data_IF_866819880619
#
_entry.id   IF_866819880619
#
_cell.length_a   1.000
_cell.length_b   1.000
_cell.length_c   1.000
_cell.angle_alpha   90.00
_cell.angle_beta   90.00
_cell.angle_gamma   90.00
#
_symmetry.space_group_name_H-M   'P 1'
#
loop_
_entity.id
_entity.type
_entity.pdbx_description
1 polymer ?
#
# COMPACT_ATOMS: atom_id res chain seq x y z
N UNK A 1 65.04 -24.41 -31.26
CA UNK A 1 63.66 -23.76 -32.24
C UNK A 1 62.70 -24.35 -31.89
N UNK A 2 61.51 -23.42 -31.25
CA UNK A 2 59.97 -23.68 -31.79
C UNK A 2 59.18 -25.08 -31.57
N UNK A 3 58.02 -24.93 -30.94
CA UNK A 3 57.14 -24.21 -30.04
C UNK A 3 56.14 -24.50 -29.53
N UNK A 4 55.48 -23.97 -29.09
CA UNK A 4 53.56 -24.25 -28.17
C UNK A 4 53.29 -25.78 -27.74
N UNK A 5 52.59 -25.87 -27.20
CA UNK A 5 51.45 -24.81 -26.70
C UNK A 5 50.74 -25.23 -25.17
N UNK A 6 50.26 -23.95 -24.47
CA UNK A 6 49.66 -23.99 -23.40
C UNK A 6 48.21 -23.09 -23.65
N UNK A 7 46.93 -24.14 -23.38
CA UNK A 7 45.82 -23.52 -23.61
C UNK A 7 45.30 -23.03 -22.49
N UNK A 8 45.23 -21.61 -22.28
CA UNK A 8 44.02 -21.35 -20.92
C UNK A 8 42.73 -21.51 -21.60
N UNK A 9 41.80 -22.14 -20.72
CA UNK A 9 40.36 -21.66 -20.58
C UNK A 9 39.41 -20.79 -20.01
N UNK A 10 39.57 -19.71 -20.43
CA UNK A 10 38.84 -18.55 -19.78
C UNK A 10 37.59 -19.14 -19.78
N UNK A 11 36.48 -19.28 -18.53
CA UNK A 11 35.09 -19.50 -17.99
C UNK A 11 35.49 -18.15 -17.90
N UNK A 12 33.97 -17.56 -19.16
CA UNK A 12 33.06 -16.25 -18.72
C UNK A 12 31.80 -16.55 -18.22
N UNK A 13 31.96 -16.19 -16.75
CA UNK A 13 30.92 -16.22 -16.06
C UNK A 13 30.27 -15.38 -16.24
N UNK A 14 29.01 -15.47 -17.36
CA UNK A 14 28.16 -14.60 -17.50
C UNK A 14 27.19 -14.41 -16.53
N UNK A 15 27.57 -13.12 -15.76
CA UNK A 15 26.57 -12.26 -14.80
C UNK A 15 25.20 -12.25 -15.22
N UNK A 16 24.58 -12.51 -15.12
CA UNK A 16 23.15 -12.26 -15.07
C UNK A 16 22.62 -11.22 -14.43
N UNK A 17 22.50 -9.78 -15.11
CA UNK A 17 21.93 -8.80 -14.40
C UNK A 17 20.85 -9.24 -14.34
N UNK A 18 20.06 -9.34 -13.26
CA UNK A 18 18.91 -8.92 -12.67
C UNK A 18 18.49 -7.68 -12.93
N UNK A 19 17.78 -7.14 -14.05
CA UNK A 19 17.16 -6.00 -13.50
C UNK A 19 16.33 -5.89 -13.15
N UNK A 20 16.04 -5.37 -11.47
CA UNK A 20 15.27 -5.91 -10.18
C UNK A 20 13.89 -4.33 -10.32
N UNK A 21 13.00 -5.01 -11.50
CA UNK A 21 12.15 -4.05 -11.36
C UNK A 21 12.03 -2.42 -10.56
N UNK A 22 11.94 -1.73 -10.55
CA UNK A 22 12.09 -0.39 -9.64
C UNK A 22 10.61 -0.88 -8.49
N UNK A 23 11.68 -1.43 -7.48
CA UNK A 23 10.26 -1.56 -6.41
C UNK A 23 9.55 -1.13 -5.63
N UNK A 24 9.44 0.30 -6.26
CA UNK A 24 8.50 1.83 -6.17
C UNK A 24 7.34 1.87 -6.64
N UNK A 25 6.31 2.32 -6.20
CA UNK A 25 5.21 2.56 -7.18
C UNK A 25 4.92 4.17 -6.22
N UNK A 26 4.80 4.74 -7.06
CA UNK A 26 5.09 6.30 -6.12
C UNK A 26 3.45 6.12 -7.14
N UNK A 27 2.80 7.59 -6.28
CA UNK A 27 1.86 8.59 -6.80
C UNK A 27 0.47 7.94 -7.38
N UNK A 28 -0.29 6.47 -6.24
CA UNK A 28 -1.10 6.21 -6.89
C UNK A 28 -2.45 6.40 -5.32
N UNK A 29 -3.32 6.18 -5.76
CA UNK A 29 -4.69 5.88 -4.65
C UNK A 29 -4.79 4.83 -4.59
N UNK A 30 -5.23 4.66 -3.12
CA UNK A 30 -6.26 3.25 -2.78
C UNK A 30 -7.48 3.61 -2.35
N UNK A 31 -7.78 2.20 -3.45
CA UNK A 31 -9.15 1.80 -3.16
C UNK A 31 -9.75 0.30 -2.81
N UNK A 32 -10.83 0.39 -2.13
CA UNK A 32 -11.44 -1.03 -1.54
C UNK A 32 -12.42 -2.02 -2.53
N UNK A 33 -12.31 -3.04 -2.65
CA UNK A 33 -13.05 -3.94 -3.71
C UNK A 33 -13.77 -5.19 -3.25
N UNK A 34 -14.07 -5.63 -4.05
CA UNK A 34 -14.16 -7.51 -3.53
C UNK A 34 -13.39 -8.10 -4.36
N UNK A 35 -13.10 -7.47 -5.38
CA UNK A 35 -11.69 -8.38 -6.29
C UNK A 35 -10.24 -8.45 -6.11
N UNK A 36 -9.68 -9.61 -6.15
CA UNK A 36 -8.81 -9.88 -5.87
C UNK A 36 -7.79 -9.82 -6.96
N UNK A 37 -7.88 -9.27 -8.60
CA UNK A 37 -7.17 -10.22 -9.81
C UNK A 37 -6.51 -8.51 -9.55
N UNK A 38 -5.04 -8.15 -9.48
CA UNK A 38 -4.16 -7.19 -9.47
C UNK A 38 -5.10 -6.21 -10.97
N UNK A 39 -4.82 -4.29 -10.25
CA UNK A 39 -5.26 -3.73 -11.70
C UNK A 39 -5.08 -2.75 -11.21
N UNK A 40 -4.14 -1.72 -12.09
CA UNK A 40 -4.21 -0.15 -11.97
C UNK A 40 -5.48 0.96 -12.29
N UNK A 41 -6.57 0.08 -13.18
CA UNK A 41 -7.67 0.71 -13.47
C UNK A 41 -8.71 0.62 -13.03
N UNK A 42 -8.71 1.25 -12.15
CA UNK A 42 -9.96 1.83 -11.26
C UNK A 42 -11.32 1.21 -11.48
N UNK A 43 -11.64 1.63 -13.13
CA UNK A 43 -13.17 1.84 -13.63
C UNK A 43 -13.23 -0.06 -14.33
N UNK A 44 -11.86 -0.68 -14.21
CA UNK A 44 -12.23 -2.30 -14.29
C UNK A 44 -12.43 -3.09 -13.55
N UNK A 45 -12.55 -2.52 -11.82
CA UNK A 45 -13.13 -2.56 -10.80
C UNK A 45 -14.57 -2.33 -9.70
N UNK A 46 -14.62 -3.21 -9.88
CA UNK A 46 -16.43 -3.24 -8.99
C UNK A 46 -16.67 -3.11 -7.90
N UNK A 47 -17.48 -2.67 -7.48
CA UNK A 47 -17.96 -2.42 -5.81
C UNK A 47 -16.76 -1.47 -5.20
N UNK A 48 -16.20 -0.51 -5.93
CA UNK A 48 -14.71 0.23 -5.52
C UNK A 48 -15.16 1.45 -4.73
N UNK A 49 -14.61 1.35 -3.82
CA UNK A 49 -14.53 2.78 -2.83
C UNK A 49 -13.40 3.48 -2.87
N UNK A 50 -13.84 4.48 -2.56
CA UNK A 50 -11.96 5.33 -2.91
C UNK A 50 -11.43 5.36 -1.04
N UNK A 51 -10.59 5.59 -0.58
CA UNK A 51 -10.27 5.69 0.96
C UNK A 51 -9.79 7.12 1.11
N UNK A 52 -9.65 7.94 2.16
CA UNK A 52 -8.93 8.90 2.55
C UNK A 52 -8.67 8.68 4.01
N UNK A 53 -7.48 9.66 4.50
CA UNK A 53 -6.80 9.51 6.18
C UNK A 53 -8.00 9.87 7.21
N UNK A 54 -7.99 9.64 8.18
CA UNK A 54 -8.86 9.99 9.21
C UNK A 54 -8.24 9.69 10.42
N UNK A 55 -8.79 11.17 11.12
CA UNK A 55 -8.53 11.04 12.91
C UNK A 55 -9.69 11.54 13.52
N UNK A 56 -10.37 10.61 13.83
CA UNK A 56 -11.95 11.00 14.70
C UNK A 56 -11.61 11.44 15.72
N UNK A 57 -10.77 11.91 16.31
CA UNK A 57 -10.56 12.72 18.13
C UNK A 57 -8.94 13.60 17.53
N UNK A 58 -8.24 13.63 16.82
CA UNK A 58 -7.43 14.49 16.66
C UNK A 58 -5.96 13.83 17.41
N UNK A 59 -6.09 12.59 17.42
CA UNK A 59 -4.91 11.69 17.50
C UNK A 59 -3.37 11.98 16.79
N UNK A 60 -2.73 11.66 16.87
CA UNK A 60 -1.31 11.52 16.20
C UNK A 60 -1.66 10.55 15.11
N UNK A 61 -2.12 9.72 15.28
CA UNK A 61 -2.32 8.18 14.31
C UNK A 61 -3.42 8.60 13.23
N UNK A 62 -3.36 8.55 12.22
CA UNK A 62 -4.40 8.75 11.13
C UNK A 62 -4.86 7.36 10.86
N UNK A 63 -5.74 7.10 10.22
CA UNK A 63 -6.18 5.73 10.20
C UNK A 63 -6.97 5.54 8.49
N UNK A 64 -7.13 5.00 8.00
CA UNK A 64 -8.20 5.07 6.33
C UNK A 64 -9.39 4.65 6.45
N UNK A 65 -10.56 5.39 6.13
CA UNK A 65 -11.81 4.85 5.90
C UNK A 65 -11.63 5.24 4.50
N UNK A 66 -13.07 4.62 4.01
CA UNK A 66 -13.64 4.44 3.22
C UNK A 66 -14.62 6.20 2.52
N UNK A 67 -14.11 6.85 1.53
CA UNK A 67 -14.80 8.07 1.21
C UNK A 67 -15.82 7.23 0.15
N UNK A 68 -17.29 8.18 0.10
CA UNK A 68 -17.85 8.37 -1.00
C UNK A 68 -17.63 9.09 -2.24
N UNK A 69 -18.14 8.50 -3.11
CA UNK A 69 -17.68 9.47 -4.84
C UNK A 69 -17.88 11.25 -4.49
N UNK A 70 -16.79 11.82 -4.86
CA UNK A 70 -17.21 13.17 -4.94
C UNK A 70 -16.56 13.86 -4.03
N UNK A 71 -15.91 13.22 -2.99
CA UNK A 71 -15.05 13.90 -2.21
C UNK A 71 -13.71 14.77 -2.72
N UNK A 72 -13.32 15.66 -3.09
CA UNK A 72 -12.50 16.36 -3.41
C UNK A 72 -10.87 16.46 -3.86
N UNK A 73 -10.59 15.29 -2.33
CA UNK A 73 -8.93 15.22 -2.59
C UNK A 73 -8.88 13.88 -1.80
N UNK A 74 -8.00 13.17 -2.63
CA UNK A 74 -7.71 11.86 -2.31
C UNK A 74 -6.08 11.51 -2.02
N UNK A 75 -6.13 10.98 -1.05
CA UNK A 75 -4.51 10.60 -0.70
C UNK A 75 -3.91 10.07 -1.45
N UNK A 76 -2.43 10.74 -2.23
CA UNK A 76 -1.77 9.83 -2.57
C UNK A 76 -0.49 9.51 -2.24
N UNK A 77 -0.28 7.89 -2.36
CA UNK A 77 0.59 7.17 -1.68
C UNK A 77 1.68 6.46 -2.38
N UNK A 78 2.87 6.62 -2.09
CA UNK A 78 4.36 6.11 -2.32
C UNK A 78 4.44 4.86 -1.71
N UNK A 79 4.79 3.55 -2.07
CA UNK A 79 5.72 2.70 -1.26
C UNK A 79 6.47 2.36 -1.72
N UNK A 80 7.94 2.35 -0.37
CA UNK A 80 8.76 1.97 -0.28
C UNK A 80 9.65 1.24 0.78
N UNK A 81 9.94 0.45 1.34
CA UNK A 81 10.77 -0.12 2.29
C UNK A 81 9.74 -1.06 3.00
N UNK A 82 8.35 -1.71 2.44
CA UNK A 82 7.45 -2.13 2.72
C UNK A 82 6.44 -0.91 3.45
N UNK A 83 6.47 -0.12 3.24
CA UNK A 83 6.23 1.14 4.16
C UNK A 83 5.01 2.04 3.14
N UNK A 84 3.74 2.71 3.42
CA UNK A 84 3.60 3.35 2.88
C UNK A 84 3.49 4.78 2.85
N UNK A 85 3.50 5.96 2.85
CA UNK A 85 3.86 7.24 2.57
C UNK A 85 3.32 7.96 1.77
N UNK A 86 2.52 8.78 2.49
CA UNK A 86 1.52 9.88 2.35
C UNK A 86 1.41 11.59 3.16
N UNK A 87 1.23 12.64 2.53
CA UNK A 87 1.16 13.32 2.93
C UNK A 87 -0.23 14.09 3.19
N UNK A 88 -0.22 14.66 4.77
CA UNK A 88 -1.68 15.55 5.20
C UNK A 88 -1.34 16.25 5.83
N UNK A 89 -2.41 17.40 6.31
CA UNK A 89 -2.31 18.62 7.05
C UNK A 89 -2.30 18.05 8.63
N UNK A 90 -1.79 18.37 9.26
CA UNK A 90 -1.09 18.18 10.79
C UNK A 90 -2.64 18.83 11.45
N UNK A 91 -2.68 18.10 12.98
CA UNK A 91 -3.62 18.37 13.92
C UNK A 91 -4.27 19.84 14.01
N UNK A 92 -5.71 19.91 13.51
CA UNK A 92 -6.05 21.47 13.25
C UNK A 92 -5.03 21.93 12.07
N UNK A 93 -5.21 21.40 10.88
CA UNK A 93 -4.63 21.93 9.92
C UNK A 93 -3.67 22.46 9.57
N UNK A 94 -2.64 22.02 10.91
CA UNK A 94 -1.51 23.03 10.90
C UNK A 94 -0.46 22.83 9.86
N UNK A 95 0.03 23.39 9.22
CA UNK A 95 0.86 22.43 8.09
C UNK A 95 1.01 21.31 7.19
N UNK A 96 2.01 20.61 6.58
CA UNK A 96 2.00 19.24 5.99
C UNK A 96 2.83 18.63 6.31
N UNK A 97 2.54 17.76 6.63
CA UNK A 97 3.70 16.72 7.44
C UNK A 97 3.46 15.48 6.31
N UNK A 98 4.71 14.71 5.91
CA UNK A 98 4.66 13.23 5.72
C UNK A 98 4.25 11.98 6.80
N UNK A 99 3.12 11.32 6.54
CA UNK A 99 2.95 10.50 7.49
C UNK A 99 3.19 8.82 6.71
N UNK A 100 3.70 8.17 7.81
CA UNK A 100 4.12 6.85 7.46
C UNK A 100 3.39 6.06 8.28
N UNK A 101 3.39 4.58 6.95
CA UNK A 101 2.21 3.56 7.90
C UNK A 101 3.25 2.71 8.81
N UNK A 102 2.63 2.82 9.99
CA UNK A 102 2.87 1.55 10.60
C UNK A 102 2.83 0.35 10.65
N UNK A 103 3.64 -0.80 10.85
CA UNK A 103 4.22 -2.17 11.12
C UNK A 103 2.35 -2.37 11.04
N UNK A 104 2.06 -3.52 10.02
CA UNK A 104 0.37 -3.83 10.18
C UNK A 104 0.39 -5.06 11.12
N UNK A 105 -0.50 -5.43 11.78
CA UNK A 105 -0.46 -6.47 12.82
C UNK A 105 -2.27 -6.63 13.03
N UNK A 106 -2.27 -7.94 13.23
CA UNK A 106 -3.33 -8.74 13.00
C UNK A 106 -4.97 -7.92 14.10
N UNK A 107 -6.10 -7.64 13.40
CA UNK A 107 -6.36 -7.43 14.73
C UNK A 107 -6.52 -5.57 14.23
N UNK A 108 -5.94 -5.06 13.84
CA UNK A 108 -5.13 -3.78 13.88
C UNK A 108 -6.12 -2.82 12.40
N UNK A 109 -6.29 -1.49 12.38
CA UNK A 109 -6.39 -0.44 11.56
C UNK A 109 -4.91 -0.34 11.20
N UNK A 110 -5.04 -0.04 9.36
CA UNK A 110 -3.66 0.46 8.96
C UNK A 110 -3.92 2.01 9.20
N UNK A 111 -2.44 1.77 10.52
CA UNK A 111 -2.01 3.55 10.56
C UNK A 111 -1.25 4.02 10.26
N UNK A 112 -1.14 5.36 10.78
CA UNK A 112 -0.16 6.16 9.83
C UNK A 112 0.23 7.59 10.39
N UNK A 113 1.58 7.62 10.92
CA UNK A 113 2.19 8.69 11.87
C UNK A 113 3.19 8.99 11.39
N UNK A 114 3.38 10.68 11.88
CA UNK A 114 3.80 11.60 11.31
C UNK A 114 5.29 11.39 11.89
N UNK A 115 6.38 10.10 11.42
CA UNK A 115 7.31 9.82 12.20
C UNK A 115 8.41 8.78 11.18
N UNK A 116 9.16 8.86 11.09
CA UNK A 116 10.65 7.59 10.38
C UNK A 116 9.54 6.52 11.11
N UNK A 117 9.18 5.39 10.42
CA UNK A 117 8.93 4.16 10.36
C UNK A 117 10.23 3.06 9.99
N UNK A 118 10.13 2.18 11.25
CA UNK A 118 11.37 1.07 10.68
C UNK A 118 10.48 0.38 9.00
N UNK A 119 11.21 -0.50 8.71
CA UNK A 119 10.50 -1.56 7.40
C UNK A 119 9.40 -1.99 7.75
N UNK A 120 8.77 -1.56 7.49
CA UNK A 120 7.03 -2.40 7.08
C UNK A 120 6.78 -3.64 6.02
N UNK A 121 5.79 -4.19 6.54
CA UNK A 121 6.02 -5.32 5.42
C UNK A 121 4.46 -5.60 4.62
N UNK A 122 4.44 -4.12 3.86
CA UNK A 122 3.35 -3.88 3.20
C UNK A 122 4.13 -4.43 1.38
N UNK A 123 3.52 -5.26 0.85
CA UNK A 123 3.80 -5.88 -0.77
C UNK A 123 3.11 -4.91 -1.43
N UNK A 124 3.42 -5.31 -3.36
CA UNK A 124 2.21 -5.36 -4.26
C UNK A 124 2.33 -6.95 -4.96
N UNK A 125 1.14 -7.47 -5.00
CA UNK A 125 1.42 -8.51 -5.59
C UNK A 125 0.57 -7.73 -7.11
N UNK A 126 1.09 -8.56 -8.11
CA UNK A 126 1.28 -8.09 -9.26
C UNK A 126 1.34 -6.41 -10.13
N UNK A 127 2.04 -6.12 -9.18
CA UNK A 127 1.88 -4.42 -9.15
C UNK A 127 1.34 -3.79 -8.24
N UNK A 128 -0.03 -4.38 -8.21
CA UNK A 128 -0.80 -3.07 -7.44
C UNK A 128 -2.20 -4.03 -6.62
N UNK A 129 -2.50 -5.04 -5.92
CA UNK A 129 -2.62 -5.41 -4.91
C UNK A 129 -2.56 -5.55 -4.19
N UNK A 130 -2.50 -4.68 -2.50
CA UNK A 130 -1.37 -4.15 -1.23
C UNK A 130 -1.69 -5.69 -0.45
N UNK A 131 -0.67 -6.08 -0.32
CA UNK A 131 -0.50 -7.53 0.33
C UNK A 131 -0.11 -6.92 1.78
N UNK A 132 0.00 -7.75 2.99
CA UNK A 132 0.87 -8.23 4.38
C UNK A 132 1.42 -9.12 4.48
N UNK A 133 2.79 -8.69 4.40
CA UNK A 133 3.53 -10.02 4.67
C UNK A 133 3.47 -11.41 3.43
N UNK A 134 3.12 -10.66 2.29
CA UNK A 134 2.49 -11.26 1.11
C UNK A 134 1.50 -12.12 1.15
N UNK A 135 0.48 -11.82 2.16
CA UNK A 135 -0.44 -12.36 2.01
C UNK A 135 -1.93 -11.47 1.76
N UNK A 136 -2.67 -11.81 0.37
CA UNK A 136 -3.62 -10.71 -0.18
C UNK A 136 -4.95 -10.60 0.70
N UNK A 137 -5.55 -11.69 1.22
CA UNK A 137 -6.47 -12.00 1.77
C UNK A 137 -6.12 -11.64 3.77
N UNK A 138 -7.30 -10.71 3.50
CA UNK A 138 -6.38 -10.29 5.85
C UNK A 138 -7.71 -8.91 5.70
N UNK A 139 -7.46 -8.40 4.28
CA UNK A 139 -8.17 -6.68 4.53
C UNK A 139 -9.56 -6.59 4.77
N UNK A 140 -9.98 -6.49 5.85
CA UNK A 140 -11.34 -5.83 5.97
C UNK A 140 -12.15 -4.55 6.36
N UNK A 141 -13.17 -4.07 5.77
CA UNK A 141 -13.85 -2.76 6.24
C UNK A 141 -14.50 -3.19 7.53
N UNK A 142 -14.43 -2.36 8.69
CA UNK A 142 -15.54 -3.00 9.84
C UNK A 142 -15.58 -1.00 10.04
N UNK A 143 -16.73 -1.32 10.99
CA UNK A 143 -17.69 0.16 11.73
C UNK A 143 -15.98 0.76 12.40
N UNK A 144 -16.22 1.68 12.64
CA UNK A 144 -14.70 2.69 12.76
C UNK A 144 -15.61 3.84 13.70
N UNK A 145 -14.95 4.62 14.40
CA UNK A 145 -15.32 5.51 15.42
C UNK A 145 -16.02 6.74 14.46
N UNK A 146 -17.12 7.42 14.86
CA UNK A 146 -17.80 7.83 14.51
C UNK A 146 -19.01 7.37 13.27
N UNK A 147 -19.17 6.16 13.32
CA UNK A 147 -20.00 6.06 12.07
C UNK A 147 -19.23 5.52 11.08
N UNK A 148 -18.09 5.91 11.23
CA UNK A 148 -17.36 5.72 10.06
C UNK A 148 -17.05 4.21 9.34
N UNK A 149 -16.68 4.03 8.29
CA UNK A 149 -16.54 2.41 7.73
C UNK A 149 -14.56 2.48 7.94
N UNK A 150 -14.01 1.59 8.31
CA UNK A 150 -12.30 1.81 8.43
C UNK A 150 -11.42 0.45 7.76
N UNK A 151 -10.76 0.69 7.66
CA UNK A 151 -9.50 -0.89 6.97
C UNK A 151 -8.97 -1.16 8.16
N UNK A 152 -9.15 -2.27 8.36
CA UNK A 152 -8.40 -3.57 9.37
C UNK A 152 -7.69 -4.36 8.29
N UNK A 153 -6.71 -5.35 9.42
CA UNK A 153 -6.04 -6.62 8.67
C UNK A 153 -6.16 -7.66 9.30
N UNK A 154 -6.52 -8.87 9.00
CA UNK A 154 -7.37 -9.94 9.70
C UNK A 154 -8.00 -9.72 11.16
N UNK A 155 -9.00 -9.14 11.04
CA UNK A 155 -10.07 -8.88 12.34
C UNK A 155 -11.49 -9.54 11.66
N UNK A 156 -12.08 -10.39 12.66
CA UNK A 156 -12.69 -11.48 12.57
C UNK A 156 -14.23 -10.98 13.36
N UNK A 157 -14.77 -9.72 14.02
CA UNK A 157 -15.86 -9.33 13.98
C UNK A 157 -17.04 -9.26 13.46
N UNK A 158 -18.65 -9.49 14.27
CA UNK A 158 -19.23 -8.61 13.63
C UNK A 158 -19.71 -7.69 12.86
N UNK A 159 -20.06 -7.47 11.62
CA UNK A 159 -19.97 -6.01 11.13
C UNK A 159 -18.54 -5.60 9.95
N UNK A 160 -17.59 -6.70 9.91
CA UNK A 160 -16.60 -6.75 9.07
C UNK A 160 -16.95 -7.28 7.85
N UNK A 161 -16.91 -6.47 7.14
CA UNK A 161 -16.80 -7.11 5.47
C UNK A 161 -15.41 -7.52 4.55
N UNK A 162 -14.65 -8.67 4.52
CA UNK A 162 -13.70 -9.24 4.00
C UNK A 162 -13.74 -8.08 2.42
N UNK A 163 -12.51 -7.09 1.95
CA UNK A 163 -12.36 -6.43 0.44
C UNK A 163 -10.96 -6.92 0.50
N UNK A 164 -10.72 -6.60 -0.42
CA UNK A 164 -9.31 -6.00 -0.90
C UNK A 164 -8.48 -4.56 -1.01
N UNK A 165 -7.60 -4.46 -1.10
CA UNK A 165 -6.71 -3.54 -1.48
C UNK A 165 -6.35 -3.11 -2.75
N UNK A 166 -6.30 -2.01 -3.78
CA UNK A 166 -5.87 -1.77 -4.62
C UNK A 166 -5.04 -0.52 -5.04
N UNK A 167 -3.95 -0.56 -4.99
CA UNK A 167 -2.89 0.57 -5.77
C UNK A 167 -3.70 0.99 -7.41
N UNK A 168 -4.11 2.17 -7.59
CA UNK A 168 -5.06 2.54 -8.81
C UNK A 168 -4.16 4.09 -9.26
N UNK A 169 -3.86 3.91 -10.67
CA UNK A 169 -3.53 5.10 -11.29
C UNK A 169 -4.83 6.60 -11.37
N UNK A 170 -5.91 6.36 -11.03
CA UNK A 170 -6.78 7.18 -11.07
C UNK A 170 -8.31 7.62 -10.20
N UNK A 171 -9.41 7.96 -9.88
CA UNK A 171 -10.14 7.80 -9.05
C UNK A 171 -11.07 6.75 -9.55
N UNK A 172 -12.05 6.03 -8.76
CA UNK A 172 -13.04 5.46 -9.04
C UNK A 172 -14.16 6.12 -9.99
N UNK A 173 -14.32 7.41 -9.78
CA UNK A 173 -15.46 8.22 -10.44
C UNK A 173 -14.89 8.82 -12.18
#
# INVERSE_FOLDING_TARGET
MRSSNLSLLALFSAALITTALPTELTNFLLVTTNQSTPTSNSSSLRAVSATSLFDPFYQATLYLRLTGPGYGSLPNFTLSSGTLHTTASGPHGIGIFEYNSTIVVNGTQLGFVAAEQPAGNLALDGGYLLTVGGQKEGWAICPGDLEQEVLFWNKTEAGCEKTYLHAVKGAPY
#
